data_IF_602427081652
#
_entry.id   IF_602427081652
#
_cell.length_a   1.000
_cell.length_b   1.000
_cell.length_c   1.000
_cell.angle_alpha   90.00
_cell.angle_beta   90.00
_cell.angle_gamma   90.00
#
_symmetry.space_group_name_H-M   'P 1'
#
loop_
_entity.id
_entity.type
_entity.pdbx_description
1 polymer ?
#
# COMPACT_ATOMS: atom_id res chain seq x y z
N UNK A 1 -3.54 -29.47 26.13
CA UNK A 1 -3.40 -29.22 25.03
C UNK A 1 -4.75 -29.86 23.77
N UNK A 2 -5.56 -29.01 23.21
CA UNK A 2 -6.31 -29.14 22.63
C UNK A 2 -5.88 -28.72 21.54
N UNK A 3 -7.05 -29.68 20.31
CA UNK A 3 -6.63 -29.38 18.99
C UNK A 3 -8.63 -28.22 18.70
N UNK A 4 -7.33 -27.60 17.58
CA UNK A 4 -8.35 -26.92 16.76
C UNK A 4 -8.06 -27.07 15.48
N UNK A 5 -9.26 -27.26 14.57
CA UNK A 5 -10.04 -27.78 13.71
C UNK A 5 -10.26 -26.48 12.60
N UNK A 6 -9.85 -25.74 11.92
CA UNK A 6 -10.29 -24.46 11.18
C UNK A 6 -10.28 -24.71 9.75
N UNK A 7 -11.56 -24.36 8.88
CA UNK A 7 -12.03 -24.55 7.67
C UNK A 7 -11.49 -22.81 7.38
N UNK A 8 -11.21 -22.51 6.02
CA UNK A 8 -11.21 -21.80 5.40
C UNK A 8 -10.59 -22.25 3.98
N UNK A 9 -11.44 -21.10 2.44
CA UNK A 9 -11.41 -21.26 1.41
C UNK A 9 -11.18 -22.75 0.45
N UNK A 10 -12.64 -23.53 1.26
CA UNK A 10 -12.30 -25.08 0.86
C UNK A 10 -11.13 -25.66 1.24
N UNK A 11 -10.48 -25.27 2.26
CA UNK A 11 -9.43 -26.12 3.30
C UNK A 11 -9.38 -26.44 4.33
N UNK A 12 -9.18 -27.73 5.01
CA UNK A 12 -9.20 -27.91 6.77
C UNK A 12 -7.91 -27.60 6.91
N UNK A 13 -7.62 -26.94 8.11
CA UNK A 13 -6.12 -26.90 9.11
C UNK A 13 -6.63 -27.18 10.30
N UNK A 14 -5.85 -28.26 10.91
CA UNK A 14 -5.53 -29.10 12.39
C UNK A 14 -4.31 -28.31 12.90
N UNK A 15 -4.17 -27.60 13.67
CA UNK A 15 -3.25 -27.61 15.21
C UNK A 15 -3.67 -27.26 16.28
N UNK A 16 -2.38 -27.54 17.19
CA UNK A 16 -2.88 -27.70 18.67
C UNK A 16 -2.54 -26.31 19.21
N UNK A 17 -3.28 -26.07 20.35
CA UNK A 17 -3.19 -24.67 21.11
C UNK A 17 -3.59 -25.16 22.88
N UNK A 18 -2.63 -24.07 23.44
CA UNK A 18 -2.59 -24.49 25.00
C UNK A 18 -3.98 -23.37 25.65
N UNK A 19 -4.59 -23.69 26.75
CA UNK A 19 -5.43 -23.26 27.37
C UNK A 19 -5.37 -21.75 27.53
N UNK A 20 -3.62 -21.45 28.07
CA UNK A 20 -3.44 -20.21 28.29
C UNK A 20 -2.90 -19.17 26.90
N UNK A 21 -3.04 -19.76 25.97
CA UNK A 21 -2.77 -19.10 24.74
C UNK A 21 -4.18 -18.54 23.41
N UNK A 22 -4.26 -17.64 23.06
CA UNK A 22 -5.57 -17.16 22.56
C UNK A 22 -5.41 -18.20 21.08
N UNK A 23 -6.32 -18.47 20.47
CA UNK A 23 -6.59 -19.39 19.34
C UNK A 23 -6.41 -19.21 18.20
N UNK A 24 -5.60 -17.65 17.87
CA UNK A 24 -4.97 -17.14 16.90
C UNK A 24 -3.35 -17.45 17.24
N UNK A 25 -3.30 -16.91 18.12
CA UNK A 25 -1.44 -16.92 18.41
C UNK A 25 -0.83 -18.24 18.51
N UNK A 26 -1.95 -19.78 18.51
CA UNK A 26 -1.55 -20.65 18.34
C UNK A 26 -1.74 -21.08 17.08
N UNK A 27 -2.61 -20.49 16.28
CA UNK A 27 -2.59 -20.54 14.80
C UNK A 27 -1.37 -20.24 13.94
N UNK A 28 -0.58 -19.02 14.23
CA UNK A 28 0.61 -18.16 13.72
C UNK A 28 1.39 -19.17 13.88
N UNK A 29 1.75 -19.48 14.89
CA UNK A 29 2.50 -20.38 15.87
C UNK A 29 2.61 -21.84 14.55
N UNK A 30 1.91 -21.77 14.25
CA UNK A 30 1.63 -23.63 13.07
C UNK A 30 1.68 -23.06 11.44
N UNK A 31 1.57 -21.82 11.00
CA UNK A 31 1.74 -21.31 10.07
C UNK A 31 0.14 -21.21 9.48
N UNK A 32 -0.98 -21.12 9.93
CA UNK A 32 -1.97 -21.24 9.60
C UNK A 32 -3.17 -19.81 9.23
N UNK A 33 -3.19 -19.73 8.16
CA UNK A 33 -3.04 -18.38 7.77
C UNK A 33 -4.92 -17.93 8.15
N UNK A 34 -5.00 -17.56 9.47
CA UNK A 34 -6.25 -16.95 10.06
C UNK A 34 -6.14 -15.68 9.40
N UNK A 35 -7.74 -14.87 8.90
CA UNK A 35 -6.90 -13.57 9.39
C UNK A 35 -6.96 -12.75 10.34
N UNK A 36 -6.32 -11.87 9.96
CA UNK A 36 -5.56 -11.13 11.43
C UNK A 36 -5.02 -9.44 11.22
N UNK A 37 -5.95 -8.24 11.99
CA UNK A 37 -5.32 -7.21 12.34
C UNK A 37 -5.00 -6.58 13.96
N UNK A 38 -5.90 -6.21 14.80
CA UNK A 38 -4.93 -5.37 15.67
C UNK A 38 -4.66 -6.04 16.73
N UNK A 39 -5.20 -7.60 16.74
CA UNK A 39 -5.19 -8.55 17.96
C UNK A 39 -4.99 -7.97 19.36
N UNK A 40 -5.99 -6.99 19.10
CA UNK A 40 -6.57 -6.60 20.69
C UNK A 40 -8.41 -6.75 20.59
N UNK A 41 -8.76 -7.62 19.82
CA UNK A 41 -10.30 -7.56 19.88
C UNK A 41 -11.23 -6.03 19.10
N UNK A 42 -10.20 -4.89 18.62
CA UNK A 42 -10.71 -3.96 17.88
C UNK A 42 -11.10 -3.72 16.82
N UNK A 43 -10.76 -4.48 15.91
CA UNK A 43 -10.72 -4.81 14.20
C UNK A 43 -12.24 -5.98 13.79
N UNK A 44 -12.44 -7.33 14.18
CA UNK A 44 -12.98 -7.52 14.07
C UNK A 44 -12.64 -8.50 12.98
N UNK A 45 -11.19 -8.08 12.14
CA UNK A 45 -10.79 -9.39 10.72
C UNK A 45 -10.98 -10.70 11.46
N UNK A 46 -10.51 -10.84 12.81
CA UNK A 46 -10.02 -12.54 13.11
C UNK A 46 -11.37 -13.13 13.49
N UNK A 47 -12.58 -12.80 13.10
CA UNK A 47 -14.16 -13.14 13.64
C UNK A 47 -14.35 -14.25 12.71
N UNK A 48 -14.75 -15.82 13.85
CA UNK A 48 -14.87 -16.71 13.46
C UNK A 48 -16.01 -17.43 13.78
N UNK A 49 -17.06 -18.54 13.54
CA UNK A 49 -17.88 -19.14 13.96
C UNK A 49 -17.05 -20.09 14.55
N UNK A 50 -17.72 -20.30 15.84
CA UNK A 50 -17.01 -21.79 16.33
C UNK A 50 -18.46 -22.64 16.40
N UNK A 51 -18.36 -23.96 15.78
CA UNK A 51 -19.39 -24.88 15.27
C UNK A 51 -19.56 -26.05 16.45
N UNK A 52 -18.09 -26.04 16.56
CA UNK A 52 -18.27 -26.80 18.10
C UNK A 52 -16.91 -26.72 18.85
N UNK A 53 -17.22 -27.15 20.25
CA UNK A 53 -16.11 -27.09 21.27
C UNK A 53 -16.70 -25.93 22.73
N UNK A 54 -15.66 -25.99 23.39
CA UNK A 54 -15.67 -25.14 24.82
C UNK A 54 -14.91 -24.04 24.50
N UNK A 55 -15.28 -22.46 24.57
CA UNK A 55 -14.05 -21.68 24.85
C UNK A 55 -14.32 -20.91 25.87
N UNK A 56 -13.45 -19.98 26.31
CA UNK A 56 -13.35 -18.64 27.03
C UNK A 56 -13.58 -17.96 26.23
N UNK A 57 -14.03 -16.70 26.29
CA UNK A 57 -13.89 -15.43 25.70
C UNK A 57 -13.45 -13.81 26.67
N UNK A 58 -12.23 -13.57 26.23
CA UNK A 58 -11.62 -12.47 27.01
C UNK A 58 -12.95 -11.42 26.81
N UNK A 59 -13.05 -10.80 28.28
CA UNK A 59 -14.39 -9.76 27.93
C UNK A 59 -13.90 -8.57 27.46
N UNK A 60 -12.66 -8.28 27.46
CA UNK A 60 -12.11 -7.20 26.73
C UNK A 60 -11.88 -6.98 25.00
N UNK A 61 -13.03 -6.76 24.57
CA UNK A 61 -13.27 -6.67 23.33
C UNK A 61 -13.71 -5.64 22.34
N UNK A 62 -13.63 -4.46 21.75
CA UNK A 62 -14.66 -4.01 21.01
C UNK A 62 -15.96 -4.23 20.69
N UNK A 63 -17.30 -3.69 21.25
CA UNK A 63 -18.78 -4.49 20.66
C UNK A 63 -18.71 -4.00 19.23
N UNK A 64 -18.04 -2.86 18.31
CA UNK A 64 -18.23 -2.77 17.17
C UNK A 64 -17.74 -3.79 16.56
N UNK A 65 -16.78 -4.34 17.30
CA UNK A 65 -15.77 -5.72 16.80
C UNK A 65 -16.56 -7.12 16.52
N UNK A 66 -17.21 -6.94 17.35
CA UNK A 66 -18.18 -8.52 17.97
C UNK A 66 -19.59 -7.97 18.44
N UNK A 67 -20.71 -8.39 18.30
CA UNK A 67 -22.20 -7.84 18.45
C UNK A 67 -22.53 -8.68 19.79
N UNK A 68 -23.41 -8.00 20.70
CA UNK A 68 -24.08 -9.11 21.78
C UNK A 68 -25.03 -10.22 21.24
N UNK A 69 -25.40 -9.59 20.00
CA UNK A 69 -26.28 -10.94 19.13
C UNK A 69 -25.18 -11.59 18.70
N UNK A 70 -23.98 -11.55 18.04
CA UNK A 70 -23.40 -11.93 17.04
C UNK A 70 -22.76 -13.28 17.88
N UNK A 71 -22.06 -13.10 19.59
CA UNK A 71 -22.01 -13.57 20.37
C UNK A 71 -23.05 -14.95 20.69
N UNK A 72 -23.84 -14.53 20.71
CA UNK A 72 -25.13 -15.76 21.37
C UNK A 72 -25.07 -16.50 19.89
N UNK A 73 -25.10 -16.50 18.57
CA UNK A 73 -24.76 -17.20 17.12
C UNK A 73 -23.32 -17.72 17.51
N UNK A 74 -22.65 -17.39 18.35
CA UNK A 74 -21.23 -18.63 18.73
C UNK A 74 -20.16 -17.65 17.74
N UNK A 75 -20.47 -16.56 17.04
CA UNK A 75 -18.97 -15.98 16.93
C UNK A 75 -18.46 -15.63 18.07
N UNK A 76 -17.14 -15.87 17.85
CA UNK A 76 -16.31 -15.25 18.42
C UNK A 76 -14.83 -14.25 17.67
N UNK A 77 -13.98 -13.60 18.47
CA UNK A 77 -12.79 -13.30 18.29
C UNK A 77 -11.85 -13.97 17.95
N UNK A 78 -10.74 -15.42 17.50
CA UNK A 78 -9.95 -15.88 17.65
C UNK A 78 -8.50 -15.14 18.23
N UNK A 79 -8.52 -13.83 18.33
CA UNK A 79 -7.59 -12.79 19.03
C UNK A 79 -8.06 -13.48 20.92
N UNK A 80 -8.83 -13.61 21.22
CA UNK A 80 -9.62 -13.55 22.30
C UNK A 80 -10.48 -14.89 22.81
N UNK A 81 -9.99 -15.79 22.12
CA UNK A 81 -10.87 -16.89 22.39
C UNK A 81 -9.59 -18.01 23.27
N UNK A 82 -9.86 -18.53 24.17
CA UNK A 82 -9.04 -19.36 24.93
C UNK A 82 -9.87 -21.02 25.06
N UNK A 83 -8.93 -21.98 24.32
CA UNK A 83 -9.95 -22.93 24.29
C UNK A 83 -10.04 -23.63 25.57
N UNK A 84 -11.29 -24.25 26.11
CA UNK A 84 -11.50 -25.16 27.26
C UNK A 84 -11.78 -26.76 26.93
N UNK A 85 -11.99 -26.97 25.36
CA UNK A 85 -12.13 -28.20 25.03
C UNK A 85 -11.42 -28.29 23.52
N UNK A 86 -11.26 -28.80 22.50
CA UNK A 86 -11.04 -29.46 21.01
C UNK A 86 -12.44 -28.04 20.27
N UNK A 87 -11.88 -26.89 19.06
CA UNK A 87 -12.60 -26.84 18.83
C UNK A 87 -12.62 -26.89 17.37
N UNK A 88 -13.84 -26.71 16.42
CA UNK A 88 -14.01 -26.06 15.31
C UNK A 88 -14.38 -25.32 15.00
N UNK A 89 -13.76 -24.84 14.13
CA UNK A 89 -14.45 -23.03 13.53
C UNK A 89 -13.99 -23.29 12.24
N UNK A 90 -14.98 -22.05 11.53
CA UNK A 90 -15.28 -21.71 10.58
C UNK A 90 -15.39 -20.50 10.09
N UNK A 91 -14.86 -19.93 9.05
CA UNK A 91 -15.68 -18.56 8.29
C UNK A 91 -16.39 -18.60 6.99
N UNK A 92 -17.43 -18.18 7.81
CA UNK A 92 -18.86 -18.27 6.33
C UNK A 92 -18.27 -16.84 5.24
N UNK A 93 -17.77 -17.52 4.68
CA UNK A 93 -17.55 -16.55 3.31
C UNK A 93 -19.48 -16.56 2.73
N UNK A 94 -20.12 -15.47 3.17
CA UNK A 94 -21.06 -15.34 2.89
C UNK A 94 -21.50 -14.03 2.72
N UNK A 95 -21.46 -12.96 1.89
CA UNK A 95 -21.89 -11.59 1.24
C UNK A 95 -21.94 -10.59 2.52
N UNK A 96 -20.96 -9.65 2.23
CA UNK A 96 -20.91 -7.87 2.61
C UNK A 96 -20.38 -7.54 0.88
N UNK A 97 -21.46 -6.99 0.39
CA UNK A 97 -20.86 -6.57 -0.67
C UNK A 97 -19.71 -5.79 -1.00
N UNK A 98 -18.03 -5.98 -1.42
CA UNK A 98 -17.24 -5.41 -1.93
C UNK A 98 -17.80 -4.37 -3.09
N UNK A 99 -17.53 -3.26 -2.45
CA UNK A 99 -17.52 -2.19 -3.10
C UNK A 99 -15.88 -2.57 -3.40
N UNK A 100 -16.03 -2.90 -4.51
CA UNK A 100 -14.19 -2.62 -5.22
C UNK A 100 -13.91 -1.40 -5.19
N UNK A 101 -13.55 -1.22 -4.10
CA UNK A 101 -12.12 -0.82 -4.12
C UNK A 101 -10.53 -0.86 -4.77
N UNK A 102 -10.87 -1.41 -5.69
CA UNK A 102 -9.56 -1.96 -6.34
C UNK A 102 -8.41 -1.18 -6.15
N UNK A 103 -7.57 -2.09 -5.32
CA UNK A 103 -6.21 -0.79 -5.22
C UNK A 103 -5.56 -0.72 -6.95
N UNK A 104 -5.76 0.31 -7.52
CA UNK A 104 -5.33 0.28 -8.64
C UNK A 104 -3.30 0.59 -8.75
N UNK A 105 -2.92 -1.25 -8.08
CA UNK A 105 -1.30 -1.10 -8.28
C UNK A 105 -1.63 -2.92 -8.48
N UNK A 106 -1.22 -2.33 -10.27
CA UNK A 106 -0.92 -3.20 -11.44
C UNK A 106 0.00 -4.06 -10.54
N UNK A 107 0.11 -4.23 -9.39
CA UNK A 107 1.54 -5.50 -9.48
C UNK A 107 1.48 -7.02 -9.87
N UNK A 108 -0.07 -7.31 -10.04
CA UNK A 108 -0.04 -8.59 -10.08
C UNK A 108 0.41 -8.61 -12.24
N UNK A 109 0.33 -7.46 -12.49
CA UNK A 109 0.71 -7.73 -14.42
C UNK A 109 2.41 -7.81 -14.28
N UNK A 110 3.20 -6.71 -13.15
CA UNK A 110 4.42 -6.65 -13.82
C UNK A 110 5.37 -8.05 -13.58
N UNK A 111 4.82 -9.04 -12.32
CA UNK A 111 5.32 -10.47 -12.31
C UNK A 111 5.49 -11.06 -13.60
N UNK A 112 3.85 -10.79 -14.56
CA UNK A 112 3.70 -11.66 -15.36
C UNK A 112 4.50 -11.51 -16.82
N UNK A 113 5.34 -10.42 -16.82
CA UNK A 113 5.86 -10.02 -17.54
C UNK A 113 7.65 -10.16 -17.37
N UNK A 114 7.97 -10.19 -15.82
CA UNK A 114 9.39 -10.50 -15.73
C UNK A 114 9.85 -12.14 -15.86
N UNK A 115 11.21 -12.72 -16.32
CA UNK A 115 11.58 -13.93 -16.70
C UNK A 115 11.71 -14.38 -15.23
N UNK A 116 11.03 -15.00 -14.65
CA UNK A 116 11.60 -15.76 -13.74
C UNK A 116 13.19 -16.80 -13.84
N UNK A 117 14.06 -16.56 -13.62
CA UNK A 117 15.54 -17.42 -13.68
C UNK A 117 15.92 -17.72 -12.33
N UNK A 118 15.63 -18.75 -11.55
CA UNK A 118 16.13 -18.88 -10.20
C UNK A 118 15.97 -18.37 -9.26
N UNK A 119 15.06 -17.65 -8.71
CA UNK A 119 14.62 -16.51 -8.11
C UNK A 119 15.08 -15.16 -8.04
N UNK A 120 15.76 -14.35 -9.63
CA UNK A 120 16.35 -13.28 -9.89
C UNK A 120 15.02 -13.03 -11.01
N UNK A 121 14.54 -11.50 -10.72
CA UNK A 121 13.62 -11.12 -12.00
C UNK A 121 14.88 -10.08 -12.71
N UNK A 122 14.52 -10.22 -13.60
CA UNK A 122 14.69 -8.98 -14.67
C UNK A 122 13.62 -7.91 -14.86
N UNK A 123 14.10 -6.67 -14.70
CA UNK A 123 13.38 -5.56 -14.92
C UNK A 123 14.15 -4.14 -15.70
N UNK A 124 13.08 -3.50 -15.56
CA UNK A 124 13.41 -2.46 -16.47
C UNK A 124 14.15 -1.06 -15.67
N UNK A 125 14.94 -0.90 -16.18
CA UNK A 125 15.60 0.67 -14.80
C UNK A 125 15.81 1.76 -15.31
N UNK A 126 15.34 2.69 -14.56
CA UNK A 126 15.76 4.50 -14.97
C UNK A 126 16.93 4.71 -15.06
N UNK A 127 17.64 4.82 -16.25
CA UNK A 127 18.83 5.67 -16.61
C UNK A 127 19.28 6.96 -16.18
N UNK A 128 20.19 7.24 -16.12
CA UNK A 128 20.44 8.48 -15.26
C UNK A 128 20.05 9.59 -16.77
N UNK A 129 20.81 9.23 -18.23
CA UNK A 129 20.47 9.83 -19.20
C UNK A 129 19.18 10.18 -19.15
N UNK A 130 17.92 9.38 -19.29
CA UNK A 130 16.08 9.71 -19.52
C UNK A 130 16.21 10.58 -18.22
N UNK A 131 16.84 10.47 -17.14
CA UNK A 131 16.35 11.00 -15.40
C UNK A 131 16.66 12.73 -16.07
N UNK A 132 17.72 13.00 -16.79
CA UNK A 132 18.61 14.26 -16.57
C UNK A 132 17.35 15.54 -18.29
N UNK A 133 16.91 14.40 -19.06
CA UNK A 133 16.36 15.22 -20.07
C UNK A 133 14.69 15.33 -19.76
N UNK A 134 14.16 14.31 -18.55
CA UNK A 134 13.11 14.56 -17.67
C UNK A 134 12.84 15.47 -17.22
N UNK A 135 13.99 16.00 -16.16
CA UNK A 135 14.21 16.78 -15.64
C UNK A 135 14.60 18.73 -16.35
N UNK A 136 15.15 18.11 -17.57
CA UNK A 136 15.39 19.31 -18.21
C UNK A 136 13.68 19.84 -18.91
N UNK A 137 13.30 19.19 -19.27
CA UNK A 137 11.93 19.55 -19.65
C UNK A 137 10.81 19.67 -18.47
N UNK A 138 10.98 19.58 -17.82
CA UNK A 138 10.02 19.77 -16.42
C UNK A 138 10.54 21.61 -15.85
N UNK A 139 12.05 21.76 -16.24
CA UNK A 139 12.36 23.02 -16.08
C UNK A 139 11.66 23.66 -17.25
N UNK A 140 11.98 23.26 -18.44
CA UNK A 140 11.43 24.43 -20.07
C UNK A 140 9.99 24.56 -19.64
N UNK A 141 8.99 23.89 -18.94
CA UNK A 141 7.79 23.95 -18.66
C UNK A 141 7.99 24.72 -17.93
N UNK A 142 8.05 25.14 -16.59
CA UNK A 142 8.47 25.97 -15.74
C UNK A 142 8.30 27.10 -16.22
N UNK A 143 9.28 27.81 -16.97
CA UNK A 143 10.05 28.71 -17.71
C UNK A 143 8.93 29.62 -18.64
N UNK A 144 8.15 28.49 -19.58
CA UNK A 144 7.08 28.85 -20.13
C UNK A 144 5.99 29.36 -19.44
N UNK A 145 5.71 28.82 -18.29
CA UNK A 145 4.50 29.33 -16.88
C UNK A 145 5.17 30.62 -16.33
N UNK A 146 6.65 31.04 -16.46
CA UNK A 146 7.00 32.17 -15.70
C UNK A 146 7.32 31.86 -14.19
N UNK A 147 7.22 30.77 -13.75
CA UNK A 147 7.89 30.22 -12.65
C UNK A 147 8.89 29.51 -12.11
N UNK A 148 9.31 29.30 -11.05
CA UNK A 148 10.40 29.17 -10.38
C UNK A 148 10.55 27.42 -9.28
N UNK A 149 10.92 26.26 -9.86
CA UNK A 149 10.66 24.94 -9.47
C UNK A 149 11.82 24.26 -8.96
N UNK A 150 11.48 23.64 -8.39
CA UNK A 150 12.75 22.46 -7.53
C UNK A 150 11.73 21.16 -8.49
N UNK A 151 12.92 20.57 -9.30
CA UNK A 151 12.49 19.06 -9.93
C UNK A 151 13.61 17.67 -9.32
N UNK A 152 13.11 16.76 -8.74
CA UNK A 152 13.98 15.97 -8.28
C UNK A 152 13.33 14.30 -9.07
N UNK A 153 14.20 13.56 -9.59
CA UNK A 153 13.80 12.29 -9.83
C UNK A 153 14.56 11.22 -9.34
N UNK A 154 13.72 10.22 -8.92
CA UNK A 154 14.64 8.77 -8.07
C UNK A 154 14.48 7.32 -9.13
N UNK A 155 15.21 6.59 -9.11
CA UNK A 155 14.73 5.24 -9.35
C UNK A 155 13.57 4.56 -8.66
N UNK A 156 14.15 2.93 -9.17
CA UNK A 156 12.38 2.09 -8.49
C UNK A 156 12.94 2.01 -6.87
N UNK A 157 14.38 2.10 -6.79
CA UNK A 157 14.35 1.85 -5.17
C UNK A 157 14.14 3.38 -4.21
N UNK A 158 13.79 4.10 -4.91
CA UNK A 158 13.81 5.68 -4.60
C UNK A 158 14.53 6.56 -4.06
N UNK A 159 15.76 5.88 -4.81
CA UNK A 159 16.98 6.83 -4.69
C UNK A 159 17.43 8.07 -5.77
N UNK A 160 17.95 9.08 -5.52
CA UNK A 160 17.65 10.20 -6.39
C UNK A 160 18.77 10.14 -7.16
N UNK A 161 18.34 9.74 -8.42
CA UNK A 161 19.36 9.64 -10.01
C UNK A 161 19.26 11.60 -10.46
N UNK A 162 18.27 12.37 -10.18
CA UNK A 162 18.51 13.83 -10.83
C UNK A 162 17.44 15.03 -10.18
N UNK A 163 18.25 16.04 -10.02
CA UNK A 163 17.66 16.98 -8.92
C UNK A 163 18.14 18.07 -9.65
N UNK A 164 17.50 19.40 -9.03
CA UNK A 164 17.87 20.55 -10.00
C UNK A 164 16.62 21.47 -8.75
N UNK A 165 17.10 22.49 -8.27
CA UNK A 165 16.62 24.16 -7.74
C UNK A 165 16.99 24.86 -8.61
N UNK A 166 16.19 25.34 -9.05
CA UNK A 166 16.32 26.68 -10.40
C UNK A 166 16.12 28.17 -9.36
N UNK A 167 17.56 28.96 -9.39
CA UNK A 167 17.67 30.17 -8.67
C UNK A 167 16.34 30.28 -8.54
N UNK A 168 16.67 31.31 -7.08
CA UNK A 168 15.35 32.08 -6.68
C UNK A 168 14.32 31.18 -6.76
N UNK A 169 14.21 30.15 -6.61
CA UNK A 169 13.05 29.15 -6.10
C UNK A 169 13.22 28.70 -4.63
N UNK A 170 12.33 28.57 -3.77
CA UNK A 170 11.74 28.68 -2.45
C UNK A 170 13.20 27.12 -1.60
N UNK A 171 13.15 27.47 -1.26
CA UNK A 171 14.50 26.49 -0.35
C UNK A 171 13.59 25.35 0.11
N UNK A 172 12.28 25.29 1.24
CA UNK A 172 11.79 24.25 1.25
C UNK A 172 11.17 23.07 0.06
N UNK A 173 11.22 23.77 -1.08
CA UNK A 173 10.65 23.06 -1.94
C UNK A 173 11.47 22.04 -2.97
N UNK A 174 13.24 22.26 -1.91
CA UNK A 174 13.73 21.16 -3.03
C UNK A 174 13.79 19.67 -2.32
N UNK A 175 13.50 19.90 -0.65
CA UNK A 175 13.12 18.26 0.20
C UNK A 175 11.62 17.99 -0.57
N UNK A 176 10.66 18.98 -0.59
CA UNK A 176 9.47 18.73 -0.96
C UNK A 176 9.74 17.59 -2.21
N UNK A 177 10.27 18.26 -3.15
CA UNK A 177 10.23 18.39 -4.41
C UNK A 177 10.43 16.13 -4.67
N UNK A 178 11.49 16.21 -3.78
CA UNK A 178 12.55 15.14 -3.29
C UNK A 178 11.54 13.92 -3.06
N UNK A 179 10.74 14.57 -1.58
CA UNK A 179 9.62 13.52 -1.16
C UNK A 179 8.26 13.14 -2.10
N UNK A 180 8.09 13.97 -2.78
CA UNK A 180 6.73 13.94 -4.02
C UNK A 180 6.99 12.84 -4.67
N UNK A 181 8.33 13.02 -5.52
CA UNK A 181 8.95 11.89 -6.44
C UNK A 181 9.09 10.41 -5.26
N UNK A 182 9.39 10.38 -4.57
CA UNK A 182 9.64 9.07 -3.32
C UNK A 182 8.26 9.00 -3.20
N UNK A 183 7.70 9.60 -2.64
CA UNK A 183 5.75 9.08 -2.81
C UNK A 183 5.35 8.45 -4.04
N UNK A 184 5.90 9.11 -4.95
CA UNK A 184 5.00 8.50 -6.51
C UNK A 184 5.91 7.01 -6.63
N UNK A 185 7.20 6.80 -6.35
CA UNK A 185 7.86 5.61 -6.79
C UNK A 185 7.56 4.41 -6.00
N UNK A 186 7.24 5.19 -4.37
CA UNK A 186 7.07 4.04 -3.41
C UNK A 186 5.71 3.47 -3.50
N UNK A 187 4.64 4.00 -3.59
CA UNK A 187 3.14 2.96 -3.68
C UNK A 187 2.80 3.28 -5.45
N UNK A 188 3.63 3.79 -6.72
CA UNK A 188 3.07 3.99 -7.94
C UNK A 188 1.98 4.65 -8.04
N UNK A 189 1.25 5.97 -7.41
CA UNK A 189 -0.14 6.64 -7.20
C UNK A 189 0.51 8.29 -7.52
N UNK A 190 -0.02 8.97 -7.94
CA UNK A 190 0.51 10.38 -7.91
C UNK A 190 0.28 11.08 -6.85
N UNK A 191 1.06 11.90 -6.32
CA UNK A 191 1.06 12.64 -5.02
C UNK A 191 -0.50 13.35 -5.26
N UNK A 192 -0.87 13.86 -6.39
CA UNK A 192 -2.59 14.11 -6.21
C UNK A 192 -3.55 13.91 -5.89
N UNK A 193 -3.55 12.38 -6.36
CA UNK A 193 -4.65 11.61 -6.23
C UNK A 193 -5.09 11.33 -4.73
N UNK A 194 -3.63 10.97 -3.95
CA UNK A 194 -3.36 11.17 -2.28
C UNK A 194 -4.32 11.35 -1.84
N UNK A 195 -4.72 12.89 -1.18
CA UNK A 195 -5.95 13.21 -0.54
C UNK A 195 -6.94 12.61 -1.04
N UNK A 196 -7.67 12.79 -2.22
CA UNK A 196 -8.63 12.15 -3.17
C UNK A 196 -8.92 10.55 -2.44
N UNK A 197 -8.12 9.89 -1.95
CA UNK A 197 -8.29 8.96 -2.13
C UNK A 197 -8.42 8.36 0.00
N UNK A 198 -7.84 9.27 0.64
CA UNK A 198 -8.05 9.19 1.67
C UNK A 198 -8.77 10.33 2.50
N UNK A 199 -9.32 10.84 1.77
CA UNK A 199 -10.54 12.32 2.53
C UNK A 199 -11.21 11.64 3.47
N UNK A 200 -12.03 10.74 3.29
CA UNK A 200 -13.40 10.05 3.57
C UNK A 200 -13.16 8.53 4.56
N UNK A 201 -11.71 9.03 5.01
CA UNK A 201 -11.38 7.89 5.90
C UNK A 201 -10.79 8.47 7.05
N UNK A 202 -10.96 8.73 8.13
CA UNK A 202 -10.70 9.68 8.91
C UNK A 202 -9.32 9.31 9.72
N UNK A 203 -9.73 7.88 9.77
CA UNK A 203 -8.74 6.96 10.83
C UNK A 203 -6.83 6.80 9.85
N UNK A 204 -7.70 6.64 8.78
CA UNK A 204 -6.41 6.86 7.27
C UNK A 204 -5.93 8.18 7.21
N UNK A 205 -6.63 9.18 7.04
CA UNK A 205 -6.45 10.57 6.87
C UNK A 205 -5.45 10.98 8.22
N UNK A 206 -5.75 10.82 9.05
CA UNK A 206 -5.25 11.47 10.02
C UNK A 206 -3.86 10.54 10.52
N UNK A 207 -3.82 9.46 10.20
CA UNK A 207 -2.70 8.38 10.60
C UNK A 207 -1.53 8.75 9.67
N UNK A 208 -2.17 8.16 8.37
CA UNK A 208 -0.95 8.09 6.92
C UNK A 208 -0.01 9.11 6.69
N UNK A 209 -0.63 10.74 7.13
CA UNK A 209 0.12 11.74 6.99
C UNK A 209 0.92 12.14 7.67
N UNK A 210 1.60 11.29 8.79
CA UNK A 210 2.68 11.26 9.41
C UNK A 210 3.68 10.36 9.18
N UNK A 211 3.54 9.63 8.07
CA UNK A 211 4.39 8.89 7.69
C UNK A 211 5.54 9.88 7.14
N UNK A 212 7.03 9.16 7.36
CA UNK A 212 8.05 10.06 6.47
C UNK A 212 8.03 10.45 5.34
N UNK A 213 7.91 10.97 4.88
CA UNK A 213 8.58 11.56 3.69
C UNK A 213 7.15 11.26 2.10
N UNK A 214 5.93 10.95 3.31
CA UNK A 214 4.57 10.85 2.48
C UNK A 214 4.22 12.12 1.93
N UNK A 215 3.91 12.28 0.71
CA UNK A 215 3.36 13.87 0.15
C UNK A 215 2.05 13.25 -0.50
N UNK A 216 0.77 13.92 0.00
CA UNK A 216 -0.53 13.89 -0.08
C UNK A 216 -0.93 14.94 -0.94
N UNK A 217 -0.32 15.74 -1.53
CA UNK A 217 -0.74 17.01 -2.39
C UNK A 217 0.35 16.90 -3.95
N UNK A 218 -0.42 17.69 -4.92
CA UNK A 218 -0.08 17.46 -6.30
C UNK A 218 1.26 18.03 -6.63
N UNK A 219 2.11 17.17 -7.52
CA UNK A 219 3.33 17.77 -8.19
C UNK A 219 4.09 16.30 -7.71
N UNK A 220 3.96 15.24 -7.90
CA UNK A 220 4.73 13.79 -7.74
C UNK A 220 3.94 12.94 -8.92
N UNK A 221 4.78 12.73 -9.78
CA UNK A 221 4.23 11.05 -10.83
C UNK A 221 5.10 9.71 -10.91
N UNK A 222 4.36 8.68 -10.52
CA UNK A 222 5.34 7.28 -10.89
C UNK A 222 5.70 7.56 -12.54
N UNK A 223 6.88 6.95 -12.43
CA UNK A 223 7.20 6.83 -13.93
C UNK A 223 6.76 4.93 -13.57
N UNK A 224 6.40 4.72 -15.20
CA UNK A 224 6.11 3.06 -15.11
C UNK A 224 6.48 3.11 -16.63
N UNK A 225 7.35 1.62 -16.33
CA UNK A 225 7.50 0.80 -18.04
C UNK A 225 6.87 -0.97 -17.58
N UNK A 226 6.36 -1.20 -18.53
CA UNK A 226 5.80 -2.53 -18.89
C UNK A 226 5.35 -3.14 -17.64
N UNK A 227 4.31 -2.60 -16.61
CA UNK A 227 3.74 -2.53 -15.67
C UNK A 227 4.40 -2.32 -14.49
N UNK A 228 5.91 -1.98 -14.66
CA UNK A 228 6.86 -1.61 -13.10
C UNK A 228 7.19 -0.09 -13.23
N UNK A 229 6.77 -0.17 -11.95
CA UNK A 229 7.64 1.48 -11.50
C UNK A 229 9.02 1.63 -11.36
N UNK A 230 9.57 2.17 -12.37
CA UNK A 230 10.77 2.51 -12.29
C UNK A 230 11.62 3.55 -12.02
N UNK A 231 10.60 4.08 -11.54
CA UNK A 231 10.76 5.42 -10.92
C UNK A 231 10.01 6.37 -10.25
N UNK A 232 10.22 7.44 -10.22
CA UNK A 232 9.26 8.62 -9.83
C UNK A 232 9.89 10.04 -9.90
N UNK A 233 8.36 11.25 -10.96
CA UNK A 233 9.13 12.52 -10.94
C UNK A 233 9.05 13.38 -9.44
N UNK A 234 9.14 14.62 -8.83
CA UNK A 234 8.57 15.15 -8.27
C UNK A 234 8.88 16.19 -8.63
N UNK A 235 8.15 17.27 -8.53
CA UNK A 235 8.22 19.04 -9.04
C UNK A 235 7.74 19.69 -7.69
N UNK A 236 8.23 20.90 -7.32
CA UNK A 236 7.67 21.81 -6.16
C UNK A 236 8.32 23.25 -6.60
N UNK A 237 7.54 24.28 -6.47
CA UNK A 237 7.61 25.55 -6.16
C UNK A 237 6.96 26.55 -6.85
N UNK A 238 5.60 25.79 -7.60
CA UNK A 238 4.30 26.42 -7.93
C UNK A 238 3.20 26.29 -7.19
N UNK A 239 1.71 26.62 -7.49
CA UNK A 239 1.41 25.82 -7.54
C UNK A 239 0.79 24.85 -7.06
N UNK A 240 -0.50 23.79 -6.90
CA UNK A 240 0.14 21.96 -7.69
C UNK A 240 -0.04 22.26 -8.37
N UNK A 241 -1.51 22.47 -9.28
CA UNK A 241 -1.50 22.34 -11.14
C UNK A 241 -0.04 22.75 -11.36
N UNK A 242 0.31 23.78 -11.36
CA UNK A 242 1.38 24.30 -11.83
C UNK A 242 2.69 22.92 -11.98
N UNK A 243 2.87 22.62 -10.50
CA UNK A 243 3.84 21.20 -10.16
C UNK A 243 3.20 20.76 -11.22
N UNK A 244 2.11 20.01 -11.44
CA UNK A 244 1.20 18.75 -12.14
C UNK A 244 1.74 18.95 -13.75
N UNK A 245 1.88 20.17 -13.95
CA UNK A 245 1.97 20.78 -15.43
C UNK A 245 3.43 20.06 -15.71
N UNK A 246 4.36 20.69 -14.92
CA UNK A 246 5.80 20.42 -14.51
C UNK A 246 6.01 19.20 -14.69
N UNK A 247 5.97 18.34 -13.87
CA UNK A 247 5.95 17.08 -13.93
C UNK A 247 5.68 16.18 -15.03
N UNK A 248 4.51 16.62 -15.39
CA UNK A 248 4.14 16.00 -16.69
C UNK A 248 4.55 15.58 -17.60
N UNK A 249 4.99 17.21 -18.20
CA UNK A 249 5.97 17.77 -19.02
C UNK A 249 7.32 17.21 -19.23
N UNK A 250 8.15 16.58 -18.14
CA UNK A 250 9.14 15.48 -17.68
C UNK A 250 8.97 14.09 -18.10
N UNK A 251 7.59 13.66 -17.77
CA UNK A 251 7.21 12.49 -17.76
C UNK A 251 6.89 11.69 -19.59
N UNK A 252 6.00 12.94 -20.12
CA UNK A 252 5.98 13.18 -21.77
C UNK A 252 7.05 12.68 -22.46
N UNK A 253 8.63 13.21 -22.11
CA UNK A 253 9.82 13.26 -22.05
C UNK A 253 10.11 11.89 -22.35
N UNK A 254 10.07 10.99 -21.08
CA UNK A 254 10.17 9.72 -20.89
C UNK A 254 9.15 8.66 -22.06
N UNK A 255 8.07 9.16 -22.30
CA UNK A 255 6.90 8.35 -23.01
C UNK A 255 7.05 8.32 -24.53
N UNK A 256 8.06 9.48 -25.11
CA UNK A 256 8.32 10.04 -26.09
C UNK A 256 9.52 9.21 -27.01
N UNK A 257 10.52 8.68 -26.01
CA UNK A 257 11.79 7.61 -25.83
C UNK A 257 11.42 6.51 -26.04
N UNK A 258 10.70 5.93 -25.20
CA UNK A 258 10.00 4.81 -25.45
C UNK A 258 9.34 4.64 -26.53
N UNK A 259 9.06 5.20 -27.07
CA UNK A 259 7.97 5.22 -28.26
C UNK A 259 8.68 4.94 -29.63
N UNK A 260 9.83 6.12 -29.65
CA UNK A 260 10.45 6.06 -30.71
C UNK A 260 11.76 4.71 -31.05
N UNK A 261 11.93 4.11 -29.47
CA UNK A 261 12.91 2.82 -29.61
C UNK A 261 12.06 1.66 -29.80
N UNK A 262 10.48 1.84 -29.98
CA UNK A 262 9.60 0.71 -30.41
C UNK A 262 9.24 0.97 -31.46
N UNK A 263 9.11 1.47 -32.44
CA UNK A 263 8.93 1.82 -33.62
C UNK A 263 10.14 1.47 -35.05
#
# INVERSE_FOLDING_TARGET
>A
MYKINFEYADETYEYTCQSEEDVLSAARKNFIPLPTGCRRGGCGMCKVKVVEGKFEHDPLYSKDALTDEEVKEKYALACKVYPSSNIKMVINSSKKEEKKVTPKTNMTNALKDSKWNGGIYERPVLTQKIAARMLDSACQKAKELGILINVAIVDDGANLKSFTRMDESPLLSGTIAQNKAYTAASFGVPTHDWYPMIKDEPSLLHGIVHTDRLVVFGGGIPIKLNGFIIGGIGVSGGTADQDINCASAGLKVFESIIKEERS
#
